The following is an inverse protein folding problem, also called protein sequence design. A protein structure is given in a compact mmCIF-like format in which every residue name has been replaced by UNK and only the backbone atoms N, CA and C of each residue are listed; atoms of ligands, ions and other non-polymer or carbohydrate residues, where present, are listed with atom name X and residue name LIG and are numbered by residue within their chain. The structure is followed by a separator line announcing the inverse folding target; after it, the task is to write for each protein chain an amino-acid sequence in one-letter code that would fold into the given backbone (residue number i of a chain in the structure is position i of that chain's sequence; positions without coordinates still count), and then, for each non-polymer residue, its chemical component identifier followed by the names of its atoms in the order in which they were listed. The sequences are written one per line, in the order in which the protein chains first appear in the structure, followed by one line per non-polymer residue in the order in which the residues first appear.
data_IF_189817905549
#
_entry.id   IF_189817905549
#
_cell.length_a   1.000
_cell.length_b   1.000
_cell.length_c   1.000
_cell.angle_alpha   90.00
_cell.angle_beta   90.00
_cell.angle_gamma   90.00
#
_symmetry.space_group_name_H-M   'P 1'
#
loop_
_entity.id
_entity.type
_entity.pdbx_description
1 polymer ?
#
# COMPACT_ATOMS: atom_id res chain seq x y z
N UNK A 1 16.69 3.48 30.56
CA UNK A 1 16.23 3.06 29.18
C UNK A 1 15.54 3.36 28.40
N UNK A 2 15.24 3.57 27.07
CA UNK A 2 14.35 4.15 26.06
C UNK A 2 13.65 2.44 25.61
N UNK A 3 12.36 2.25 26.07
CA UNK A 3 11.46 1.16 25.59
C UNK A 3 11.38 1.10 24.31
N UNK A 4 12.38 -0.14 23.86
CA UNK A 4 12.43 -0.79 22.71
C UNK A 4 11.36 -1.40 22.04
N UNK A 5 9.77 -0.54 22.12
CA UNK A 5 8.54 -1.07 21.84
C UNK A 5 7.97 -1.10 20.55
N UNK A 6 8.40 -0.02 19.77
CA UNK A 6 7.90 0.83 18.48
C UNK A 6 8.68 -0.03 17.43
N UNK A 7 7.97 -0.51 16.30
CA UNK A 7 8.16 -0.80 14.99
C UNK A 7 8.92 -0.02 13.95
N UNK A 8 8.43 1.08 13.93
CA UNK A 8 8.60 2.05 13.43
C UNK A 8 8.42 3.88 13.62
N UNK A 9 9.61 4.43 13.91
CA UNK A 9 9.49 5.92 14.64
C UNK A 9 8.25 6.40 14.59
N UNK A 10 7.69 7.60 15.46
CA UNK A 10 6.37 8.08 15.05
C UNK A 10 6.40 9.22 14.05
N UNK A 11 7.22 9.70 13.57
CA UNK A 11 7.50 10.36 12.11
C UNK A 11 8.94 9.68 10.99
N UNK A 12 8.50 9.57 9.89
CA UNK A 12 9.66 9.74 9.26
C UNK A 12 9.46 10.39 7.60
N UNK A 13 10.64 11.76 8.20
CA UNK A 13 10.66 12.48 7.29
C UNK A 13 11.16 12.18 5.98
N UNK A 14 10.93 12.54 4.60
CA UNK A 14 11.40 11.62 3.55
C UNK A 14 11.58 10.82 3.02
N UNK A 15 9.88 9.79 3.32
CA UNK A 15 10.28 8.20 3.77
C UNK A 15 9.92 7.27 2.26
N UNK A 16 11.36 7.22 2.04
CA UNK A 16 11.27 6.16 0.48
C UNK A 16 10.08 5.07 0.53
N UNK A 17 9.49 5.23 0.02
CA UNK A 17 8.70 3.81 0.23
C UNK A 17 8.34 3.20 -1.03
N UNK A 18 8.91 1.87 -1.49
CA UNK A 18 8.05 0.97 -2.68
C UNK A 18 6.76 0.47 -2.39
N UNK A 19 6.46 1.16 -3.65
CA UNK A 19 5.18 0.63 -3.23
C UNK A 19 4.73 -0.34 -3.81
N UNK A 20 4.07 -1.73 -3.19
CA UNK A 20 3.85 -3.25 -3.97
C UNK A 20 2.36 -3.48 -3.84
N UNK A 21 1.34 -2.41 -2.99
CA UNK A 21 0.21 -2.62 -3.05
C UNK A 21 -0.64 -1.59 -3.09
N UNK A 22 -1.67 -1.68 -4.03
CA UNK A 22 -2.70 -0.76 -4.00
C UNK A 22 -4.10 -1.02 -4.32
N UNK A 23 -4.60 -0.40 -3.03
CA UNK A 23 -6.22 -0.83 -3.40
C UNK A 23 -6.95 -0.34 -4.82
N UNK A 24 -8.08 -1.04 -5.23
CA UNK A 24 -8.87 -0.27 -6.36
C UNK A 24 -9.34 0.78 -5.77
N UNK A 25 -9.58 1.73 -6.23
CA UNK A 25 -10.09 2.96 -6.10
C UNK A 25 -11.85 2.62 -6.21
N UNK A 26 -12.31 3.24 -4.99
CA UNK A 26 -13.82 2.45 -5.01
C UNK A 26 -14.98 3.58 -4.82
N UNK A 27 -15.81 4.02 -5.90
CA UNK A 27 -16.59 5.51 -6.47
C UNK A 27 -17.06 5.26 -4.99
N UNK A 28 -16.82 6.71 -4.35
CA UNK A 28 -17.82 7.18 -3.07
C UNK A 28 -18.42 8.56 -3.31
N UNK A 29 -19.62 8.43 -3.20
CA UNK A 29 -20.64 10.27 -2.94
C UNK A 29 -20.04 11.28 -1.78
N UNK A 30 -19.15 10.78 -1.06
CA UNK A 30 -18.97 11.46 0.05
C UNK A 30 -17.57 12.72 0.24
N UNK A 31 -17.00 11.99 -0.62
CA UNK A 31 -15.14 12.90 -0.38
C UNK A 31 -14.25 12.43 -1.84
N UNK A 32 -13.67 13.32 -2.22
CA UNK A 32 -12.10 12.99 -2.98
C UNK A 32 -11.68 11.10 -2.69
N UNK A 33 -12.28 10.48 -3.27
CA UNK A 33 -11.61 8.89 -3.24
C UNK A 33 -10.06 8.65 -2.65
N UNK A 34 -10.23 7.87 -1.38
CA UNK A 34 -9.15 7.83 -0.64
C UNK A 34 -9.05 6.41 -0.65
N UNK A 35 -7.76 6.10 -0.83
CA UNK A 35 -7.00 4.69 -1.28
C UNK A 35 -6.00 4.49 -0.12
N UNK A 36 -5.86 2.93 0.33
CA UNK A 36 -5.10 2.41 0.79
C UNK A 36 -4.38 1.98 -0.10
N UNK A 37 -2.69 2.30 0.43
CA UNK A 37 -1.64 2.01 -0.38
C UNK A 37 -0.51 1.40 1.22
N UNK A 38 0.01 -0.06 0.56
CA UNK A 38 1.39 -0.21 1.45
C UNK A 38 2.52 -0.60 0.20
N UNK A 39 4.02 -0.52 1.18
CA UNK A 39 4.95 -0.68 0.64
C UNK A 39 6.04 -1.02 1.51
N UNK A 40 7.50 -1.20 1.20
CA UNK A 40 8.49 -2.19 1.39
C UNK A 40 8.88 -0.26 1.87
N UNK A 41 9.60 -0.31 2.84
CA UNK A 41 10.80 1.02 3.29
C UNK A 41 12.34 0.02 2.60
N UNK A 42 13.28 0.59 2.18
CA UNK A 42 14.63 -0.07 1.88
C UNK A 42 15.31 -1.05 2.90
N UNK A 43 15.19 -1.22 4.29
CA UNK A 43 15.34 -2.58 5.08
C UNK A 43 14.13 -3.65 4.89
N UNK A 44 12.89 -3.60 4.17
CA UNK A 44 12.29 -4.54 4.27
C UNK A 44 10.93 -4.29 5.00
N UNK A 45 11.11 -3.26 5.85
CA UNK A 45 9.35 -3.57 7.02
C UNK A 45 8.60 -3.04 5.81
N UNK A 46 7.40 -3.76 6.12
CA UNK A 46 6.00 -3.18 5.75
C UNK A 46 5.78 -1.73 5.97
N UNK A 47 5.00 -1.02 5.44
CA UNK A 47 4.44 0.54 5.60
C UNK A 47 3.52 0.46 4.75
N UNK A 48 2.21 1.26 6.23
CA UNK A 48 0.48 1.59 4.99
C UNK A 48 0.58 3.12 4.98
N UNK A 49 0.40 3.44 4.25
CA UNK A 49 -0.10 4.84 4.29
C UNK A 49 -1.67 4.89 3.88
N UNK A 50 -2.36 5.60 4.78
CA UNK A 50 -3.77 5.67 4.68
C UNK A 50 -4.28 7.33 5.60
N UNK A 51 -4.90 8.16 4.92
CA UNK A 51 -5.68 7.41 3.84
C UNK A 51 -4.64 8.58 2.43
N UNK A 52 -4.58 8.03 1.29
CA UNK A 52 -4.12 8.81 0.00
C UNK A 52 -4.96 8.73 -0.99
N UNK A 53 -5.30 10.52 -1.36
CA UNK A 53 -6.30 11.01 -2.10
C UNK A 53 -5.66 10.88 -3.57
N UNK A 54 -5.62 9.15 -3.91
CA UNK A 54 -4.75 9.05 -5.17
C UNK A 54 -5.23 9.66 -6.36
N UNK A 55 -6.35 9.45 -6.77
CA UNK A 55 -7.14 9.78 -7.74
C UNK A 55 -7.05 11.69 -8.03
N UNK A 56 -7.02 12.32 -6.60
CA UNK A 56 -7.12 13.68 -6.70
C UNK A 56 -5.84 14.06 -6.96
N UNK A 57 -4.57 12.73 -7.32
CA UNK A 57 -3.74 13.55 -7.33
C UNK A 57 -2.94 14.05 -8.87
N UNK A 58 -1.79 15.08 -8.84
CA UNK A 58 -1.68 15.17 -10.44
C UNK A 58 -1.37 13.71 -11.19
N UNK A 59 -1.61 13.88 -12.61
CA UNK A 59 -1.17 12.55 -13.44
C UNK A 59 0.33 12.43 -13.10
N UNK A 60 1.49 13.53 -13.05
CA UNK A 60 2.72 13.25 -12.78
C UNK A 60 2.93 12.61 -11.08
N UNK A 61 1.84 12.51 -10.15
CA UNK A 61 2.51 12.06 -9.19
C UNK A 61 1.20 10.84 -8.71
N UNK A 62 0.83 10.19 -9.89
CA UNK A 62 -0.11 9.23 -9.94
C UNK A 62 1.39 7.98 -10.12
N UNK A 63 1.83 7.14 -8.89
CA UNK A 63 2.44 6.11 -8.74
C UNK A 63 1.54 4.81 -9.27
N UNK A 64 2.89 3.72 -9.64
CA UNK A 64 2.55 2.51 -10.28
C UNK A 64 2.91 1.34 -9.70
N UNK A 65 2.26 0.53 -8.88
CA UNK A 65 3.38 -0.81 -8.77
C UNK A 65 4.90 -1.07 -8.93
N UNK A 66 5.40 -1.12 -7.82
CA UNK A 66 6.46 -1.23 -7.74
C UNK A 66 7.67 -0.07 -7.76
N UNK A 67 6.93 1.03 -7.92
CA UNK A 67 7.17 2.02 -7.79
C UNK A 67 7.77 3.19 -6.33
N UNK A 68 9.33 3.33 -6.60
CA UNK A 68 9.33 4.30 -5.45
C UNK A 68 8.66 5.55 -4.84
N UNK A 69 8.47 5.95 -4.14
CA UNK A 69 7.54 7.16 -3.52
C UNK A 69 8.47 8.26 -2.48
N UNK A 70 8.56 9.09 -2.50
CA UNK A 70 9.09 9.57 -1.51
C UNK A 70 8.23 10.88 -0.74
N UNK A 71 8.20 10.61 0.38
CA UNK A 71 7.28 11.14 1.02
C UNK A 71 7.19 11.65 2.51
N UNK A 72 6.98 12.70 2.93
CA UNK A 72 7.17 12.75 4.71
C UNK A 72 5.85 12.22 5.06
N UNK A 73 6.44 11.27 6.17
CA UNK A 73 5.02 10.15 7.07
C UNK A 73 5.16 10.60 8.25
N UNK A 74 3.70 10.60 8.87
CA UNK A 74 3.53 11.05 10.46
C UNK A 74 2.71 9.27 10.64
N UNK A 75 2.75 9.28 11.89
CA UNK A 75 2.22 7.59 12.63
C UNK A 75 0.78 8.41 12.63
N UNK A 76 -0.33 7.21 11.77
CA UNK A 76 -1.64 7.64 12.33
C UNK A 76 -1.68 6.65 13.38
N UNK A 77 -2.12 7.34 14.44
CA UNK A 77 -2.78 7.25 15.69
C UNK A 77 -4.28 6.37 16.26
N UNK A 78 -5.09 6.76 15.32
CA UNK A 78 -6.33 6.19 14.84
C UNK A 78 -6.29 4.61 14.06
N UNK A 79 -5.38 4.25 13.98
CA UNK A 79 -5.31 2.86 13.77
C UNK A 79 -4.10 2.15 14.13
N UNK A 80 -4.55 1.17 14.80
CA UNK A 80 -3.78 0.56 15.80
C UNK A 80 -2.47 -0.21 15.59
N UNK A 81 -2.49 -0.33 14.10
CA UNK A 81 -1.45 -1.41 13.50
C UNK A 81 -0.05 -0.35 12.99
N UNK A 82 1.20 -0.63 13.95
CA UNK A 82 2.31 -0.61 14.17
C UNK A 82 2.56 0.05 13.14
N UNK A 83 2.55 -0.28 11.70
CA UNK A 83 3.11 -0.17 10.62
C UNK A 83 2.40 1.21 9.77
N UNK A 84 1.27 1.54 10.41
CA UNK A 84 -0.02 2.45 9.67
C UNK A 84 0.20 3.94 9.83
N UNK A 85 0.59 4.81 8.90
CA UNK A 85 0.91 6.36 8.43
C UNK A 85 0.11 6.70 7.93
N UNK A 86 0.43 8.30 7.57
CA UNK A 86 -0.55 8.88 6.70
C UNK A 86 0.22 9.83 6.35
N UNK A 87 0.44 10.74 5.16
CA UNK A 87 1.07 12.07 4.59
C UNK A 87 1.43 13.09 6.15
N UNK A 88 2.57 13.67 6.28
CA UNK A 88 2.61 14.73 7.24
C UNK A 88 1.66 15.65 6.58
N UNK A 89 1.83 15.96 5.10
CA UNK A 89 1.38 16.97 4.66
C UNK A 89 0.54 16.74 3.48
N UNK A 90 0.12 17.48 2.41
CA UNK A 90 -1.32 17.11 1.53
C UNK A 90 -0.20 16.57 0.65
N UNK A 91 -1.06 16.03 0.07
CA UNK A 91 -0.48 14.16 -1.17
C UNK A 91 0.33 15.18 -2.10
N UNK A 92 0.24 16.06 -2.60
CA UNK A 92 1.00 17.12 -3.83
C UNK A 92 2.19 16.84 -3.37
N UNK A 93 2.53 16.61 -2.12
CA UNK A 93 4.06 16.78 -1.85
C UNK A 93 4.73 15.43 -2.27
N UNK A 94 3.96 14.49 -2.72
CA UNK A 94 4.79 13.23 -3.07
C UNK A 94 5.59 13.21 -4.48
N UNK A 95 6.69 12.73 -3.75
CA UNK A 95 7.94 12.82 -5.49
C UNK A 95 7.96 11.50 -5.91
N UNK A 96 7.69 10.81 -7.52
CA UNK A 96 8.16 10.13 -8.25
C UNK A 96 9.16 9.31 -8.44
N UNK A 97 9.74 8.39 -7.56
CA UNK A 97 10.85 7.69 -8.36
C UNK A 97 10.90 6.89 -9.15
N UNK A 98 11.94 5.94 -9.11
CA UNK A 98 12.20 5.01 -9.99
C UNK A 98 11.36 3.22 -9.95
N UNK A 99 10.90 3.10 -11.06
CA UNK A 99 9.79 1.95 -11.61
C UNK A 99 10.93 0.81 -10.99
N UNK A 100 10.57 -0.15 -10.27
CA UNK A 100 11.49 -1.52 -10.69
C UNK A 100 10.38 -2.64 -11.79
N UNK A 101 11.44 -2.15 -12.49
CA UNK A 101 10.95 -3.67 -13.85
C UNK A 101 11.36 -5.05 -13.13
N UNK A 102 10.09 -5.64 -14.10
CA UNK A 102 10.36 -7.27 -13.98
C UNK A 102 11.35 -8.40 -14.42
N UNK A 103 12.51 -7.26 -14.89
CA UNK A 103 13.31 -8.12 -15.47
C UNK A 103 14.09 -8.98 -15.00
N UNK A 104 14.86 -9.78 -15.44
CA UNK A 104 16.12 -11.20 -14.68
C UNK A 104 15.03 -11.51 -13.73
N UNK A 105 13.95 -11.81 -13.89
CA UNK A 105 13.05 -12.54 -13.20
C UNK A 105 12.89 -12.32 -11.90
N UNK A 106 12.52 -11.15 -11.88
CA UNK A 106 12.34 -9.98 -10.64
C UNK A 106 13.36 -9.71 -9.42
N UNK A 107 14.49 -10.07 -10.39
CA UNK A 107 15.41 -10.05 -9.17
C UNK A 107 15.77 -8.81 -8.29
N UNK A 108 15.46 -7.50 -9.03
CA UNK A 108 15.28 -6.23 -8.36
C UNK A 108 14.23 -6.16 -7.44
N UNK A 109 13.02 -6.61 -7.42
CA UNK A 109 11.58 -6.27 -6.51
C UNK A 109 12.42 -7.57 -5.44
N UNK A 110 12.84 -8.54 -5.84
CA UNK A 110 13.13 -9.48 -4.71
C UNK A 110 13.79 -9.05 -3.74
N UNK A 111 15.17 -8.27 -4.04
CA UNK A 111 15.82 -7.99 -2.79
C UNK A 111 14.97 -7.19 -1.79
N UNK A 112 14.07 -6.34 -1.97
CA UNK A 112 13.16 -6.04 -1.17
C UNK A 112 12.31 -6.85 -0.61
N UNK A 113 11.37 -7.62 -1.20
CA UNK A 113 10.39 -8.56 -0.74
C UNK A 113 10.60 -9.89 0.31
N UNK A 114 12.50 -9.90 -0.55
CA UNK A 114 12.38 -11.12 0.30
C UNK A 114 13.46 -10.61 1.52
N UNK A 115 13.55 -9.69 1.90
CA UNK A 115 14.32 -9.41 3.09
C UNK A 115 13.46 -10.01 4.34
N UNK A 116 12.23 -10.12 4.61
CA UNK A 116 11.84 -10.99 5.99
C UNK A 116 10.46 -11.46 5.07
N UNK A 117 10.45 -13.10 5.00
CA UNK A 117 9.55 -13.91 4.65
C UNK A 117 9.19 -14.95 5.48
N UNK A 118 8.28 -15.34 5.76
CA UNK A 118 7.30 -16.13 6.76
C UNK A 118 7.12 -16.77 5.53
N UNK A 119 7.23 -18.65 6.20
CA UNK A 119 6.77 -20.11 5.88
C UNK A 119 5.42 -20.46 6.53
N UNK A 120 5.09 -19.77 7.69
CA UNK A 120 4.21 -20.48 7.97
C UNK A 120 3.20 -19.45 8.99
N UNK A 121 1.84 -19.87 8.45
CA UNK A 121 0.59 -18.76 8.26
C UNK A 121 0.24 -18.95 10.08
N UNK A 122 0.65 -19.97 11.01
CA UNK A 122 0.41 -19.89 12.35
C UNK A 122 1.05 -18.97 13.12
N UNK A 123 2.62 -18.88 12.78
CA UNK A 123 3.59 -17.94 13.26
C UNK A 123 2.46 -16.22 13.24
N UNK A 124 2.70 -16.11 11.77
CA UNK A 124 1.93 -14.77 11.35
C UNK A 124 0.68 -14.63 12.37
N UNK A 125 -0.08 -15.80 12.13
CA UNK A 125 -1.21 -15.14 13.55
C UNK A 125 -0.77 -14.85 14.88
N UNK A 126 -0.16 -15.82 15.38
CA UNK A 126 0.54 -15.52 16.79
C UNK A 126 1.03 -13.95 17.22
N UNK A 127 1.85 -13.70 16.12
CA UNK A 127 2.61 -11.95 15.66
C UNK A 127 1.48 -11.12 15.86
N UNK A 128 0.28 -11.97 15.00
CA UNK A 128 -0.96 -10.38 14.75
C UNK A 128 -1.49 -10.66 15.94
N UNK A 129 -1.27 -11.37 17.18
CA UNK A 129 -2.08 -11.09 17.99
C UNK A 129 -0.56 -10.13 19.17
N UNK A 130 0.14 -10.43 18.87
CA UNK A 130 1.71 -10.31 20.20
C UNK A 130 1.73 -8.28 19.69
N UNK A 131 2.70 -8.28 21.03
CA UNK A 131 3.01 -6.95 20.48
C UNK A 131 4.62 -6.27 20.55
N UNK A 132 4.54 -5.75 19.41
CA UNK A 132 4.11 -5.36 18.49
C UNK A 132 3.54 -6.20 17.47
N UNK A 133 2.29 -5.81 17.20
CA UNK A 133 1.19 -6.72 16.54
C UNK A 133 1.58 -6.50 14.80
N UNK A 134 1.90 -7.57 14.15
CA UNK A 134 2.53 -7.59 12.65
C UNK A 134 1.20 -7.82 11.84
N UNK A 135 0.33 -6.85 11.06
CA UNK A 135 -0.33 -7.02 10.23
C UNK A 135 -0.28 -6.83 8.47
N UNK A 136 0.77 -6.49 8.20
CA UNK A 136 1.13 -6.79 6.47
C UNK A 136 2.56 -8.08 7.06
N UNK A 137 3.08 -9.00 6.30
CA UNK A 137 3.78 -9.44 6.66
C UNK A 137 3.90 -10.32 4.24
N UNK A 138 5.19 -10.74 4.39
CA UNK A 138 5.59 -11.87 3.26
C UNK A 138 5.63 -13.12 3.33
N UNK A 139 4.89 -13.39 3.24
CA UNK A 139 4.30 -15.11 2.91
C UNK A 139 4.79 -16.33 1.75
N UNK A 140 5.85 -17.02 2.17
CA UNK A 140 6.09 -17.83 1.52
C UNK A 140 4.72 -19.18 1.09
N UNK A 141 4.12 -19.37 0.42
CA UNK A 141 2.80 -20.56 0.45
C UNK A 141 4.06 -21.72 0.31
N UNK A 142 3.07 -22.90 1.01
CA UNK A 142 3.77 -24.40 1.35
C UNK A 142 3.30 -25.31 0.06
N UNK A 143 2.99 -24.99 -0.89
CA UNK A 143 2.66 -25.59 -2.02
C UNK A 143 1.49 -24.42 -2.84
N UNK A 144 1.58 -23.91 -4.33
CA UNK A 144 0.21 -23.53 -4.87
C UNK A 144 -0.01 -24.57 -5.91
N UNK A 145 -1.43 -24.48 -5.13
CA UNK A 145 -1.96 -25.48 -5.56
C UNK A 145 -2.54 -25.41 -7.24
N UNK A 146 -3.13 -24.62 -7.75
CA UNK A 146 -3.70 -24.28 -9.08
C UNK A 146 -3.54 -22.80 -9.02
N UNK A 147 -3.50 -22.06 -10.24
CA UNK A 147 -3.98 -20.44 -10.82
C UNK A 147 -4.89 -20.69 -11.92
N UNK A 148 -5.52 -20.44 -11.71
CA UNK A 148 -7.15 -20.26 -12.67
C UNK A 148 -7.54 -18.42 -12.69
N UNK A 149 -7.34 -18.37 -14.30
CA UNK A 149 -7.71 -17.05 -14.88
C UNK A 149 -8.91 -17.23 -15.33
N UNK A 150 -9.97 -16.50 -14.84
CA UNK A 150 -11.57 -16.17 -15.67
C UNK A 150 -11.57 -14.63 -15.95
N UNK A 151 -11.87 -14.29 -17.12
CA UNK A 151 -12.83 -12.97 -17.47
C UNK A 151 -13.84 -12.61 -16.11
N UNK A 152 -13.76 -11.37 -16.16
CA UNK A 152 -14.16 -10.52 -15.41
C UNK A 152 -15.99 -10.27 -16.30
N UNK A 153 -16.98 -11.73 -15.73
CA UNK A 153 -18.11 -11.64 -16.25
C UNK A 153 -19.19 -10.27 -16.53
N UNK A 154 -19.09 -9.83 -15.58
CA UNK A 154 -19.76 -8.52 -15.06
C UNK A 154 -18.92 -7.16 -15.30
N UNK A 155 -18.56 -6.60 -16.63
CA UNK A 155 -17.80 -5.27 -16.89
C UNK A 155 -18.65 -3.99 -16.64
N UNK A 156 -20.50 -4.49 -15.94
CA UNK A 156 -20.96 -3.06 -15.88
C UNK A 156 -20.67 -3.16 -14.47
N UNK A 157 -20.45 -1.96 -14.14
CA UNK A 157 -20.80 -1.43 -12.26
C UNK A 157 -21.71 -1.61 -11.88
N UNK A 158 -22.04 -1.97 -10.85
CA UNK A 158 -24.07 -1.77 -10.51
C UNK A 158 -23.68 -0.18 -10.35
N UNK A 159 -25.67 -0.06 -11.42
CA UNK A 159 -25.95 1.24 -11.67
C UNK A 159 -25.41 2.21 -11.02
N UNK A 160 -25.96 1.92 -9.74
CA UNK A 160 -25.10 3.61 -8.86
C UNK A 160 -23.98 4.34 -9.03
N UNK A 161 -22.81 3.20 -9.39
CA UNK A 161 -21.57 3.30 -10.27
C UNK A 161 -21.33 4.09 -10.97
N UNK A 162 -21.97 3.60 -12.19
CA UNK A 162 -22.31 4.19 -13.79
C UNK A 162 -22.96 5.59 -13.84
N UNK A 163 -24.05 5.58 -12.96
CA UNK A 163 -24.44 7.06 -13.19
C UNK A 163 -23.82 7.79 -11.89
N UNK A 164 -22.59 7.68 -11.33
CA UNK A 164 -21.81 8.54 -10.72
C UNK A 164 -21.10 8.90 -11.62
N UNK A 165 -20.59 7.90 -12.31
CA UNK A 165 -18.97 8.29 -13.06
C UNK A 165 -19.94 9.15 -14.82
N UNK A 166 -20.84 9.14 -15.02
CA UNK A 166 -21.43 10.13 -16.22
C UNK A 166 -21.53 11.71 -15.70
N UNK A 167 -22.10 11.41 -14.06
CA UNK A 167 -22.36 12.74 -13.75
C UNK A 167 -20.78 13.56 -13.90
N UNK A 168 -19.47 12.88 -13.14
CA UNK A 168 -18.59 13.54 -12.83
C UNK A 168 -17.51 14.13 -14.36
N UNK A 169 -18.05 12.98 -15.59
CA UNK A 169 -17.59 13.50 -17.42
C UNK A 169 -18.25 14.29 -17.58
N UNK A 170 -19.72 14.63 -17.24
CA UNK A 170 -20.24 15.77 -17.74
C UNK A 170 -20.41 17.36 -17.07
N UNK A 171 -19.26 17.06 -15.82
CA UNK A 171 -18.94 18.30 -15.24
C UNK A 171 -17.90 18.95 -15.33
N UNK A 172 -17.09 18.47 -16.37
CA UNK A 172 -15.47 18.87 -17.09
C UNK A 172 -16.18 19.58 -17.91
#
# INVERSE_FOLDING_TARGET
MPSSSEYLPYEIPNAEVLITVKTYPLPSNKYGELVCTAGLLHDGKWIRVYPVPFLDLPYEKQYSKYQWITLDLVKNTNDFRPESYRPRHEAERIQIGEQIKTKNYWAERKKYVFKEVFSSMKDLIVLARDTPQKSLATLKPLHIVDFVIEEQKDREWPQQWRDYMLQENSSK
#
